data_IF_733670592805
#
_entry.id   IF_733670592805
#
_cell.length_a   1.000
_cell.length_b   1.000
_cell.length_c   1.000
_cell.angle_alpha   90.00
_cell.angle_beta   90.00
_cell.angle_gamma   90.00
#
_symmetry.space_group_name_H-M   'P 1'
#
loop_
_entity.id
_entity.type
_entity.pdbx_description
1 polymer ?
#
# COMPACT_ATOMS: atom_id res chain seq x y z
N UNK A 1 -24.04 7.65 18.97
CA UNK A 1 -24.26 8.81 18.26
C UNK A 1 -22.84 8.72 17.37
N UNK A 2 -22.84 8.53 16.09
CA UNK A 2 -21.48 8.23 15.39
C UNK A 2 -21.13 9.44 14.75
N UNK A 3 -19.35 9.16 15.45
CA UNK A 3 -18.48 10.31 15.32
C UNK A 3 -18.51 11.14 14.31
N UNK A 4 -18.26 11.91 14.13
CA UNK A 4 -17.93 12.99 12.90
C UNK A 4 -16.53 13.50 12.59
N UNK A 5 -16.22 13.59 11.23
CA UNK A 5 -14.77 14.24 11.43
C UNK A 5 -14.53 15.43 11.65
N UNK A 6 -15.64 16.20 11.24
CA UNK A 6 -16.30 17.88 11.70
C UNK A 6 -15.90 18.27 13.36
N UNK A 7 -15.91 16.70 14.39
CA UNK A 7 -15.98 17.14 15.59
C UNK A 7 -14.16 17.53 16.28
N UNK A 8 -13.43 16.62 14.98
CA UNK A 8 -12.41 16.15 15.65
C UNK A 8 -11.41 17.62 14.91
N UNK A 9 -11.55 18.24 13.91
CA UNK A 9 -10.94 19.22 13.38
C UNK A 9 -11.38 20.43 13.94
N UNK A 10 -10.75 21.59 14.77
CA UNK A 10 -10.98 22.40 15.62
C UNK A 10 -11.16 24.00 14.26
N UNK A 11 -11.30 24.68 14.83
CA UNK A 11 -11.84 26.04 14.10
C UNK A 11 -10.58 26.70 13.87
N UNK A 12 -10.20 27.22 12.61
CA UNK A 12 -8.71 27.14 12.01
C UNK A 12 -8.06 26.40 11.48
N UNK A 13 -7.89 25.28 11.77
CA UNK A 13 -7.23 24.16 11.33
C UNK A 13 -7.02 23.54 9.61
N UNK A 14 -6.28 23.74 9.28
CA UNK A 14 -6.63 22.96 7.66
C UNK A 14 -6.18 21.42 7.72
N UNK A 15 -6.68 20.70 6.93
CA UNK A 15 -6.82 19.20 6.71
C UNK A 15 -6.64 18.55 5.27
N UNK A 16 -6.52 17.65 5.47
CA UNK A 16 -6.15 16.44 4.29
C UNK A 16 -6.88 14.99 4.45
N UNK A 17 -8.07 14.40 3.50
CA UNK A 17 -8.32 13.38 4.41
C UNK A 17 -8.30 11.70 3.41
N UNK A 18 -8.35 10.80 3.50
CA UNK A 18 -8.34 9.67 2.88
C UNK A 18 -9.34 8.93 2.92
N UNK A 19 -10.54 9.27 2.70
CA UNK A 19 -11.81 7.61 2.80
C UNK A 19 -11.96 6.89 2.01
N UNK A 20 -12.31 5.77 2.77
CA UNK A 20 -12.06 5.18 2.33
C UNK A 20 -13.27 3.66 2.93
N UNK A 21 -14.07 3.11 2.04
CA UNK A 21 -15.22 2.31 2.07
C UNK A 21 -14.32 0.51 1.63
N UNK A 22 -14.60 0.15 3.16
CA UNK A 22 -13.58 -1.19 3.28
C UNK A 22 -14.34 -2.06 4.10
N UNK A 23 -14.22 -3.49 4.22
CA UNK A 23 -14.49 -3.90 5.44
C UNK A 23 -13.67 -4.27 6.31
N UNK A 24 -13.98 -3.69 8.06
CA UNK A 24 -13.69 -3.26 9.17
C UNK A 24 -14.50 -4.61 9.85
N UNK A 25 -13.53 -4.46 11.40
CA UNK A 25 -14.23 -5.34 12.14
C UNK A 25 -14.29 -4.38 13.44
N UNK A 26 -15.83 -4.67 14.19
CA UNK A 26 -16.51 -3.57 14.39
C UNK A 26 -15.97 -3.06 16.05
N UNK A 27 -14.30 -4.21 16.35
CA UNK A 27 -13.99 -3.11 17.53
C UNK A 27 -13.06 -2.43 16.93
N UNK A 28 -12.90 -1.84 16.32
CA UNK A 28 -12.02 -1.10 15.60
C UNK A 28 -11.90 0.63 16.62
N UNK A 29 -11.14 0.58 16.85
CA UNK A 29 -10.69 2.09 17.95
C UNK A 29 -10.00 2.93 17.21
N UNK A 30 -10.17 4.08 16.83
CA UNK A 30 -9.36 5.42 16.41
C UNK A 30 -7.94 5.26 16.98
N UNK A 31 -6.91 5.62 15.96
CA UNK A 31 -5.46 5.73 16.61
C UNK A 31 -5.13 7.19 16.12
N UNK A 32 -4.66 7.58 17.11
CA UNK A 32 -4.04 9.25 17.25
C UNK A 32 -2.29 9.02 17.49
N UNK A 33 -1.77 10.46 16.85
CA UNK A 33 -0.01 10.45 17.12
C UNK A 33 -0.83 11.64 18.89
N UNK A 34 0.63 11.55 19.42
CA UNK A 34 0.62 12.25 20.59
C UNK A 34 0.29 14.37 20.38
N UNK A 35 0.22 14.15 19.44
CA UNK A 35 -0.27 15.65 18.81
C UNK A 35 -1.34 15.81 18.22
N UNK A 36 -2.48 14.82 18.31
CA UNK A 36 -3.31 15.00 17.33
C UNK A 36 -3.46 15.57 15.90
N UNK A 37 -2.58 15.49 15.25
CA UNK A 37 -1.87 16.03 13.57
C UNK A 37 -2.34 14.89 12.97
N UNK A 38 -2.02 13.57 13.67
CA UNK A 38 -2.53 12.43 12.02
C UNK A 38 -2.85 11.59 13.24
N UNK A 39 -4.42 11.05 12.58
CA UNK A 39 -5.36 10.29 12.57
C UNK A 39 -5.76 8.93 11.58
N UNK A 40 -6.15 7.70 12.23
CA UNK A 40 -6.75 7.04 11.73
C UNK A 40 -8.53 6.43 12.06
N UNK A 41 -8.97 6.78 11.82
CA UNK A 41 -10.41 7.09 12.25
C UNK A 41 -11.26 5.86 11.61
N UNK A 42 -11.67 4.79 12.19
CA UNK A 42 -12.32 3.86 11.88
C UNK A 42 -14.04 4.05 12.40
N UNK A 43 -14.99 4.09 11.08
CA UNK A 43 -16.81 4.16 11.37
C UNK A 43 -17.22 5.61 11.71
N UNK A 44 -15.83 6.59 11.56
CA UNK A 44 -16.20 8.09 11.93
C UNK A 44 -16.90 8.88 10.33
N UNK A 45 -18.07 9.65 10.47
CA UNK A 45 -18.71 10.07 9.15
C UNK A 45 -18.67 11.43 8.56
N UNK A 46 -18.80 11.96 7.83
CA UNK A 46 -18.26 12.87 7.19
C UNK A 46 -19.61 13.64 6.58
N UNK A 47 -19.98 15.19 7.67
CA UNK A 47 -21.39 15.26 6.88
C UNK A 47 -20.97 16.71 6.45
N UNK A 48 -21.13 16.88 5.00
CA UNK A 48 -20.90 17.63 4.03
C UNK A 48 -22.04 18.78 4.11
N UNK A 49 -21.69 20.40 4.13
CA UNK A 49 -22.95 21.11 3.73
C UNK A 49 -23.23 20.78 2.46
N UNK A 50 -24.74 21.40 2.23
CA UNK A 50 -25.49 21.53 1.25
C UNK A 50 -24.76 22.16 0.18
N UNK A 51 -24.02 23.42 0.25
CA UNK A 51 -23.21 24.15 -1.18
C UNK A 51 -22.00 23.26 -1.94
N UNK A 52 -21.60 21.96 -0.88
CA UNK A 52 -20.54 20.66 -1.62
C UNK A 52 -21.33 20.03 -2.44
N UNK A 53 -23.07 19.77 -1.74
CA UNK A 53 -23.71 18.78 -2.85
C UNK A 53 -23.68 19.59 -4.24
N UNK A 54 -23.40 20.79 -4.51
CA UNK A 54 -23.84 21.40 -5.96
C UNK A 54 -22.76 21.39 -6.38
N UNK A 55 -21.50 21.67 -5.93
CA UNK A 55 -19.83 21.27 -6.37
C UNK A 55 -19.51 19.72 -7.25
N UNK A 56 -19.62 19.33 -5.82
CA UNK A 56 -19.17 17.96 -6.02
C UNK A 56 -20.23 17.11 -6.86
N UNK A 57 -21.03 17.53 -6.05
CA UNK A 57 -22.51 16.38 -7.29
C UNK A 57 -23.21 15.15 -6.26
N UNK A 58 -24.29 14.75 -6.47
CA UNK A 58 -25.06 13.71 -5.61
C UNK A 58 -24.25 12.72 -5.13
N UNK A 59 -23.91 12.18 -6.54
CA UNK A 59 -22.82 10.57 -6.60
C UNK A 59 -21.57 10.83 -6.17
N UNK A 60 -20.83 11.88 -5.94
CA UNK A 60 -19.77 11.91 -5.30
C UNK A 60 -19.81 11.90 -3.58
N UNK A 61 -21.59 12.83 -3.13
CA UNK A 61 -21.16 13.00 -2.00
C UNK A 61 -22.07 11.39 -1.39
N UNK A 62 -22.53 10.58 -1.78
CA UNK A 62 -23.06 9.24 -1.33
C UNK A 62 -21.69 8.42 -1.51
N UNK A 63 -20.63 8.66 -2.27
CA UNK A 63 -19.45 7.40 -1.72
C UNK A 63 -18.59 8.24 -0.90
N UNK A 64 -18.77 9.57 -0.56
CA UNK A 64 -18.23 9.82 0.83
C UNK A 64 -18.70 9.34 2.10
N UNK A 65 -19.96 9.13 2.08
CA UNK A 65 -20.92 9.09 3.34
C UNK A 65 -21.01 6.97 3.49
N UNK A 66 -20.55 6.72 1.97
CA UNK A 66 -20.36 5.14 2.18
C UNK A 66 -19.22 4.53 2.81
N UNK A 67 -18.08 5.14 3.28
CA UNK A 67 -16.85 5.57 3.43
C UNK A 67 -16.84 5.44 5.10
N UNK A 68 -16.29 4.51 5.76
CA UNK A 68 -16.02 3.68 6.59
C UNK A 68 -15.05 3.88 7.70
N UNK A 69 -13.66 4.62 6.54
CA UNK A 69 -12.05 4.46 7.32
C UNK A 69 -11.86 5.54 6.60
N UNK A 70 -11.20 7.13 7.59
CA UNK A 70 -10.61 8.13 6.83
C UNK A 70 -9.29 7.69 8.08
N UNK A 71 -8.27 8.29 6.65
CA UNK A 71 -7.41 8.41 7.19
C UNK A 71 -7.01 10.04 7.16
N UNK A 72 -5.79 10.42 8.52
CA UNK A 72 -6.62 12.15 8.29
C UNK A 72 -5.15 12.72 8.74
N UNK A 73 -4.61 14.29 8.39
CA UNK A 73 -4.38 14.73 8.59
C UNK A 73 -4.68 15.97 9.24
N UNK A 74 -4.10 17.15 9.99
CA UNK A 74 -4.67 18.38 10.19
C UNK A 74 -3.72 18.86 11.20
N UNK A 75 -3.39 20.42 10.74
CA UNK A 75 -3.12 21.71 11.78
C UNK A 75 -3.33 22.65 11.97
N UNK A 76 -2.87 23.59 13.09
CA UNK A 76 -3.86 24.99 12.88
C UNK A 76 -3.29 25.47 11.38
N UNK A 77 -3.70 26.88 11.03
CA UNK A 77 -3.57 27.61 9.63
C UNK A 77 -3.78 29.20 9.97
N UNK A 78 -2.65 29.83 9.92
CA UNK A 78 -3.18 31.44 9.56
C UNK A 78 -4.35 31.88 8.27
N UNK A 79 -4.47 30.61 7.37
CA UNK A 79 -4.98 30.67 6.13
C UNK A 79 -5.81 29.81 5.82
N UNK A 80 -7.13 29.04 6.59
CA UNK A 80 -7.26 28.13 6.55
C UNK A 80 -8.28 28.04 5.42
N UNK A 81 -8.92 28.79 4.60
CA UNK A 81 -9.71 29.14 3.04
C UNK A 81 -8.59 28.79 2.04
N UNK A 82 -7.11 28.94 2.42
CA UNK A 82 -5.96 29.11 0.83
C UNK A 82 -5.37 27.83 0.59
N UNK A 83 -5.50 27.27 -0.77
CA UNK A 83 -4.69 26.39 -1.02
C UNK A 83 -3.45 26.54 -1.13
N UNK A 84 -2.37 26.18 -0.31
CA UNK A 84 -0.78 26.35 -0.29
C UNK A 84 -0.34 25.01 0.47
N UNK A 85 0.93 25.89 0.15
CA UNK A 85 1.81 24.37 0.74
C UNK A 85 1.66 23.96 1.93
N UNK A 86 0.77 24.16 3.14
CA UNK A 86 0.13 23.23 4.15
C UNK A 86 -0.53 22.49 3.37
N UNK A 87 -1.42 22.79 2.64
CA UNK A 87 -2.25 21.56 2.20
C UNK A 87 -1.23 20.51 1.64
N UNK A 88 -0.63 21.04 0.55
CA UNK A 88 0.42 19.91 -0.08
C UNK A 88 1.04 19.04 1.07
N UNK A 89 1.38 19.18 2.45
CA UNK A 89 2.28 18.48 3.70
C UNK A 89 1.16 17.72 4.37
N UNK A 90 -0.33 18.45 4.32
CA UNK A 90 -1.47 17.39 4.86
C UNK A 90 -1.79 16.14 3.92
N UNK A 91 -1.65 16.61 2.77
CA UNK A 91 -1.97 15.86 1.50
C UNK A 91 -0.73 14.66 1.28
N UNK A 92 0.24 15.09 1.60
CA UNK A 92 1.69 14.06 1.61
C UNK A 92 1.47 13.20 2.75
N UNK A 93 0.96 13.77 4.42
CA UNK A 93 0.81 12.97 5.32
C UNK A 93 -0.27 11.86 5.37
N UNK A 94 -1.58 12.48 4.96
CA UNK A 94 -2.58 11.33 4.69
C UNK A 94 -2.21 10.19 3.71
N UNK A 95 -1.75 10.53 2.63
CA UNK A 95 -1.30 9.88 1.59
C UNK A 95 0.02 8.68 2.29
N UNK A 96 0.90 9.06 2.93
CA UNK A 96 1.88 8.08 3.75
C UNK A 96 1.08 7.00 5.13
N UNK A 97 -0.15 7.93 4.95
CA UNK A 97 -0.84 7.10 6.30
C UNK A 97 -1.59 5.76 5.27
N UNK A 98 -2.45 6.04 4.10
CA UNK A 98 -2.98 5.40 2.62
C UNK A 98 -1.54 3.93 2.54
N UNK A 99 -0.51 4.52 1.95
CA UNK A 99 0.90 3.25 1.96
C UNK A 99 1.21 2.40 2.99
N UNK A 100 0.53 3.20 4.20
CA UNK A 100 1.09 2.47 5.64
C UNK A 100 -0.10 1.29 5.66
N UNK A 101 -1.26 1.41 5.32
CA UNK A 101 -2.46 0.81 5.31
C UNK A 101 -2.38 -0.30 3.99
N UNK A 102 -1.70 -0.16 3.08
CA UNK A 102 -1.65 -0.52 1.95
C UNK A 102 0.05 -2.04 2.09
N UNK A 103 0.58 -1.64 2.99
CA UNK A 103 1.88 -2.29 3.64
C UNK A 103 1.09 -3.37 5.14
N UNK A 104 0.36 -3.11 6.00
CA UNK A 104 -0.35 -3.68 6.99
C UNK A 104 -1.45 -4.60 6.54
N UNK A 105 -1.91 -4.32 5.49
CA UNK A 105 -3.00 -5.17 5.09
C UNK A 105 -2.94 -5.67 3.75
N UNK A 106 -3.86 -6.22 3.08
CA UNK A 106 -4.10 -7.30 1.79
C UNK A 106 -5.61 -6.53 1.84
N UNK A 107 -6.03 -5.48 1.99
CA UNK A 107 -7.58 -5.11 1.74
C UNK A 107 -7.77 -4.46 0.64
N UNK A 108 -9.07 -4.60 0.00
CA UNK A 108 -9.63 -4.25 -0.74
C UNK A 108 -10.27 -2.51 -0.79
N UNK A 109 -10.82 -1.95 -1.36
CA UNK A 109 -12.00 -0.95 -0.78
C UNK A 109 -12.99 -1.61 -1.70
N UNK A 110 -14.48 -1.43 -1.69
CA UNK A 110 -15.52 -1.53 -2.49
C UNK A 110 -15.89 -0.16 -3.25
N UNK A 111 -15.47 0.82 -3.23
CA UNK A 111 -15.46 2.06 -3.64
C UNK A 111 -13.87 2.29 -4.18
N UNK A 112 -13.43 3.50 -5.11
CA UNK A 112 -12.57 3.93 -5.09
C UNK A 112 -12.04 5.26 -3.89
N UNK A 113 -11.45 5.24 -3.51
CA UNK A 113 -10.59 5.76 -2.29
C UNK A 113 -10.92 7.49 -2.69
N UNK A 114 -11.58 7.96 -1.95
CA UNK A 114 -11.34 9.46 -2.34
C UNK A 114 -10.64 10.76 -0.96
N UNK A 115 -9.69 11.38 -1.76
CA UNK A 115 -8.57 12.21 -1.22
C UNK A 115 -9.74 13.57 -0.91
N UNK A 116 -9.93 14.26 0.09
CA UNK A 116 -10.44 15.40 0.60
C UNK A 116 -9.40 16.17 1.11
N UNK A 117 -9.46 17.61 1.00
CA UNK A 117 -8.49 18.49 1.27
C UNK A 117 -9.09 20.04 1.96
N UNK A 118 -9.35 20.92 3.06
CA UNK A 118 -9.87 21.95 3.05
C UNK A 118 -9.27 22.19 4.30
N UNK A 119 -10.05 23.18 5.13
CA UNK A 119 -9.83 23.61 6.31
C UNK A 119 -10.88 23.98 7.17
N UNK A 120 -11.33 24.06 8.46
CA UNK A 120 -12.98 24.16 9.11
C UNK A 120 -12.53 25.83 9.48
N UNK A 121 -13.93 26.34 8.84
CA UNK A 121 -14.12 27.95 8.75
C UNK A 121 -15.43 28.05 9.37
N UNK A 122 -15.75 29.04 10.13
CA UNK A 122 -17.33 29.55 11.02
C UNK A 122 -17.93 28.11 11.25
N UNK A 123 -17.25 27.30 11.92
CA UNK A 123 -17.64 25.90 12.58
C UNK A 123 -17.83 24.61 11.53
N UNK A 124 -17.35 25.23 10.36
CA UNK A 124 -18.22 23.84 9.18
C UNK A 124 -16.81 23.95 8.58
N UNK A 125 -17.09 22.52 8.19
CA UNK A 125 -15.69 22.19 6.92
C UNK A 125 -16.02 22.69 5.63
N UNK A 126 -14.78 23.61 5.23
CA UNK A 126 -15.16 23.99 3.98
C UNK A 126 -13.67 23.39 3.06
N UNK A 127 -14.19 22.01 2.74
CA UNK A 127 -13.51 21.31 1.43
C UNK A 127 -12.70 22.27 0.22
N UNK A 128 -11.93 22.34 -0.16
CA UNK A 128 -11.40 22.85 -1.33
C UNK A 128 -10.60 22.12 -2.48
N UNK A 129 -10.00 20.32 -2.07
CA UNK A 129 -9.82 19.32 -3.04
C UNK A 129 -10.59 18.39 -3.20
N UNK A 130 -10.73 17.83 -3.90
CA UNK A 130 -11.32 16.18 -4.14
C UNK A 130 -10.52 15.76 -5.09
N UNK A 131 -10.06 14.30 -5.31
CA UNK A 131 -9.36 13.38 -5.92
C UNK A 131 -9.80 12.08 -5.53
N UNK A 132 -10.37 11.38 -6.39
CA UNK A 132 -10.26 10.10 -6.61
C UNK A 132 -8.84 9.39 -6.66
N UNK A 133 -8.31 7.84 -5.84
CA UNK A 133 -7.86 7.45 -5.98
C UNK A 133 -7.92 6.03 -6.63
N UNK A 134 -7.31 5.68 -7.65
CA UNK A 134 -7.21 3.77 -8.26
C UNK A 134 -7.19 3.24 -6.44
N UNK A 135 -8.53 1.92 -6.75
CA UNK A 135 -8.63 1.20 -5.68
C UNK A 135 -7.47 0.12 -5.39
N UNK A 136 -7.12 -0.32 -4.42
CA UNK A 136 -6.65 -1.24 -4.36
C UNK A 136 -7.31 -2.92 -4.74
N UNK A 137 -6.76 -3.65 -5.76
CA UNK A 137 -7.30 -4.74 -6.02
C UNK A 137 -7.16 -6.01 -5.36
N UNK A 138 -7.96 -6.63 -4.67
CA UNK A 138 -7.98 -7.66 -4.24
C UNK A 138 -7.48 -9.03 -5.15
N UNK A 139 -6.43 -9.71 -4.47
CA UNK A 139 -6.39 -10.85 -4.95
C UNK A 139 -7.13 -12.17 -5.09
N UNK A 140 -7.31 -12.73 -6.39
CA UNK A 140 -8.49 -13.76 -6.63
C UNK A 140 -8.33 -14.86 -6.03
N UNK A 141 -9.07 -15.37 -5.40
CA UNK A 141 -9.16 -16.70 -4.78
C UNK A 141 -8.63 -16.47 -3.69
N UNK A 142 -8.76 -15.59 -3.23
CA UNK A 142 -8.39 -15.16 -1.14
C UNK A 142 -9.32 -14.45 -0.46
N UNK A 143 -9.96 -14.76 0.72
CA UNK A 143 -11.18 -14.16 1.56
C UNK A 143 -9.77 -13.03 2.06
N UNK A 144 -10.36 -11.91 1.62
CA UNK A 144 -9.98 -10.80 2.05
C UNK A 144 -10.57 -10.76 3.27
N UNK A 145 -9.10 -10.38 4.45
CA UNK A 145 -9.36 -10.17 5.75
C UNK A 145 -10.38 -8.99 6.07
N UNK A 146 -11.35 -9.02 7.00
CA UNK A 146 -11.59 -7.12 7.51
C UNK A 146 -9.83 -6.85 8.38
N UNK A 147 -10.16 -5.29 8.02
CA UNK A 147 -9.01 -4.05 8.81
C UNK A 147 -9.48 -4.50 10.24
N UNK A 148 -8.32 -5.33 10.79
CA UNK A 148 -8.82 -4.89 12.21
C UNK A 148 -7.84 -3.78 13.17
N UNK A 149 -7.92 -4.13 14.05
CA UNK A 149 -7.19 -2.86 15.18
C UNK A 149 -5.82 -3.14 15.02
N UNK A 150 -4.97 -4.52 14.64
CA UNK A 150 -3.93 -4.37 15.10
C UNK A 150 -3.25 -4.01 13.29
N UNK A 151 -3.97 -3.93 12.44
CA UNK A 151 -3.37 -3.83 10.93
C UNK A 151 -3.60 -1.85 10.93
N UNK A 152 -4.88 -1.38 11.62
CA UNK A 152 -4.41 0.09 11.93
C UNK A 152 -3.39 0.56 12.58
N UNK A 153 -3.05 -0.17 13.81
CA UNK A 153 -2.22 0.62 14.17
C UNK A 153 -0.67 -0.05 13.74
N UNK A 154 -0.52 -0.95 13.26
CA UNK A 154 0.43 -1.11 12.43
C UNK A 154 0.80 0.17 10.79
N UNK A 155 -0.68 0.50 10.35
CA UNK A 155 -0.71 1.06 9.46
C UNK A 155 -0.35 2.72 10.15
N UNK A 156 -0.71 2.92 11.20
CA UNK A 156 -0.34 4.39 11.35
C UNK A 156 1.21 4.00 11.81
N UNK A 157 1.86 3.61 12.42
CA UNK A 157 3.41 3.54 12.93
C UNK A 157 4.11 3.20 11.37
N UNK A 158 3.60 2.49 10.47
CA UNK A 158 3.96 2.67 9.02
C UNK A 158 4.25 4.17 8.41
N UNK A 159 2.95 4.83 8.45
CA UNK A 159 2.57 5.97 7.90
C UNK A 159 3.83 7.00 8.90
N UNK A 160 3.65 7.18 9.60
CA UNK A 160 4.50 8.02 10.77
C UNK A 160 5.76 7.85 10.46
N UNK A 161 6.62 6.31 10.49
CA UNK A 161 7.85 6.03 9.97
C UNK A 161 8.06 6.47 8.31
N UNK A 162 7.18 6.19 7.55
CA UNK A 162 7.39 6.92 5.86
C UNK A 162 7.31 8.43 6.06
N UNK A 163 6.67 9.21 7.03
CA UNK A 163 6.53 10.64 7.15
C UNK A 163 8.18 10.98 7.92
N UNK A 164 8.54 10.79 8.83
CA UNK A 164 9.80 10.75 9.82
C UNK A 164 10.55 10.92 8.00
N UNK A 165 11.11 9.65 7.78
CA UNK A 165 11.81 9.51 6.89
C UNK A 165 11.93 10.26 5.82
N UNK A 166 10.64 11.29 4.92
CA UNK A 166 10.60 11.67 4.15
C UNK A 166 11.14 13.57 4.48
N UNK A 167 10.69 13.74 5.95
CA UNK A 167 11.48 14.74 6.17
C UNK A 167 12.30 14.92 6.44
N UNK A 168 13.01 14.15 7.29
CA UNK A 168 14.34 14.05 7.76
C UNK A 168 15.10 12.73 6.41
N UNK A 169 15.47 12.94 5.47
CA UNK A 169 15.85 12.20 4.34
C UNK A 169 17.36 11.77 4.29
N UNK A 170 17.55 10.59 4.04
CA UNK A 170 19.28 10.05 4.19
C UNK A 170 20.04 10.96 3.50
N UNK A 171 21.29 11.19 3.96
CA UNK A 171 22.66 12.08 3.18
C UNK A 171 22.89 12.19 2.19
N UNK A 172 22.25 10.79 1.06
CA UNK A 172 22.82 10.26 -0.24
C UNK A 172 21.17 10.13 -0.90
N UNK A 173 20.09 10.30 -0.33
CA UNK A 173 18.22 10.88 -0.45
C UNK A 173 17.96 9.21 -0.10
N UNK A 174 17.05 9.14 0.06
CA UNK A 174 15.79 7.77 -0.22
C UNK A 174 15.08 7.42 -1.63
N UNK A 175 15.72 7.91 -2.74
CA UNK A 175 14.58 7.89 -3.88
C UNK A 175 14.58 6.63 -4.44
N UNK A 176 15.16 5.29 -3.90
CA UNK A 176 15.16 3.91 -4.37
C UNK A 176 13.99 3.22 -3.56
N UNK A 177 14.02 3.27 -2.60
CA UNK A 177 12.67 2.77 -1.25
C UNK A 177 11.95 3.65 -2.11
N UNK A 178 11.94 5.07 -2.18
CA UNK A 178 10.37 5.85 -2.24
C UNK A 178 10.17 5.39 -4.11
N UNK A 179 10.88 5.12 -4.24
CA UNK A 179 10.55 4.80 -6.18
C UNK A 179 9.65 3.20 -6.18
N UNK A 180 9.97 2.31 -5.47
CA UNK A 180 9.65 0.88 -4.92
C UNK A 180 8.19 1.15 -4.24
N UNK A 181 7.88 2.03 -3.06
CA UNK A 181 7.23 2.05 -2.42
C UNK A 181 5.63 2.70 -3.27
N UNK A 182 6.78 3.64 -4.30
CA UNK A 182 5.62 3.64 -5.68
C UNK A 182 5.15 2.38 -6.55
N UNK A 183 6.12 1.62 -7.05
CA UNK A 183 5.94 0.64 -7.88
C UNK A 183 5.11 -0.96 -6.88
N UNK A 184 5.29 -0.28 -5.91
CA UNK A 184 4.08 -1.59 -4.56
C UNK A 184 2.28 -1.03 -4.76
N UNK A 185 2.70 0.50 -4.58
CA UNK A 185 1.39 0.96 -5.03
C UNK A 185 0.32 0.92 -6.57
N UNK A 186 1.34 1.24 -7.42
CA UNK A 186 1.34 1.02 -8.73
C UNK A 186 0.29 -0.63 -9.18
N UNK A 187 1.31 -1.78 -8.14
CA UNK A 187 1.22 -3.07 -8.29
C UNK A 187 -0.24 -3.67 -7.68
N UNK A 188 -0.50 -3.11 -6.12
CA UNK A 188 -2.12 -3.12 -5.45
C UNK A 188 -3.27 -2.21 -6.31
N UNK A 189 -2.84 -2.06 -7.29
CA UNK A 189 -3.89 -0.91 -7.89
C UNK A 189 -4.33 -1.37 -9.73
N UNK A 190 -3.26 -2.21 -10.20
CA UNK A 190 -3.26 -2.91 -11.71
C UNK A 190 -4.62 -4.25 -11.41
N UNK A 191 -5.72 -4.19 -12.35
CA UNK A 191 -6.51 -4.91 -12.37
C UNK A 191 -6.08 -6.63 -12.75
N UNK A 192 -5.06 -6.23 -13.70
CA UNK A 192 -4.67 -7.76 -14.59
C UNK A 192 -3.34 -8.31 -13.60
N UNK A 193 -3.80 -9.71 -13.98
CA UNK A 193 -2.80 -10.54 -12.48
C UNK A 193 -1.31 -10.71 -12.57
N UNK A 194 -1.34 -10.94 -13.96
CA UNK A 194 0.10 -10.97 -14.65
C UNK A 194 0.79 -9.37 -14.47
N UNK A 195 0.37 -8.27 -15.06
CA UNK A 195 0.61 -6.96 -14.35
C UNK A 195 0.92 -6.84 -13.27
N UNK A 196 0.37 -7.53 -12.22
CA UNK A 196 0.73 -7.39 -10.37
C UNK A 196 1.68 -8.12 -10.51
N UNK A 197 1.98 -9.03 -10.76
CA UNK A 197 3.19 -10.03 -10.62
C UNK A 197 4.20 -9.42 -11.22
N UNK A 198 4.40 -9.06 -12.65
CA UNK A 198 5.30 -8.26 -12.80
C UNK A 198 6.04 -6.60 -12.02
N UNK A 199 4.98 -6.48 -11.28
CA UNK A 199 5.75 -4.83 -10.76
C UNK A 199 5.76 -5.69 -9.23
N UNK A 200 5.26 -6.44 -8.73
CA UNK A 200 6.00 -7.10 -7.68
C UNK A 200 6.88 -7.22 -7.51
N UNK A 201 7.05 -8.29 -8.51
CA UNK A 201 8.78 -8.20 -8.98
C UNK A 201 9.68 -7.76 -9.07
N UNK A 202 9.32 -6.31 -9.83
CA UNK A 202 10.20 -5.11 -10.00
C UNK A 202 10.26 -4.51 -8.20
N UNK A 203 9.47 -4.51 -7.71
CA UNK A 203 9.71 -4.15 -5.77
C UNK A 203 11.17 -4.96 -5.64
N UNK A 204 10.64 -6.78 -5.93
CA UNK A 204 11.92 -7.17 -5.05
C UNK A 204 13.15 -7.14 -5.40
N UNK A 205 13.24 -6.94 -7.25
CA UNK A 205 14.52 -6.66 -8.20
C UNK A 205 15.14 -5.07 -7.57
N UNK A 206 14.17 -4.26 -7.10
CA UNK A 206 14.20 -2.80 -6.21
C UNK A 206 15.47 -3.34 -5.12
N UNK A 207 14.56 -4.25 -4.71
CA UNK A 207 15.54 -4.49 -3.24
C UNK A 207 16.61 -5.55 -3.15
N UNK A 208 16.31 -6.07 -4.23
CA UNK A 208 18.10 -7.09 -4.08
C UNK A 208 19.09 -6.58 -5.06
N UNK A 209 18.51 -5.61 -5.52
CA UNK A 209 20.32 -4.59 -6.82
C UNK A 209 21.15 -6.06 -7.70
N UNK A 210 20.20 -6.89 -8.43
CA UNK A 210 20.15 -7.68 -9.55
C UNK A 210 21.89 -6.81 -10.83
N UNK A 211 22.67 -7.62 -10.68
CA UNK A 211 23.89 -7.41 -11.47
C UNK A 211 23.14 -7.64 -13.03
N UNK A 212 23.55 -6.89 -13.80
CA UNK A 212 23.46 -7.58 -15.39
C UNK A 212 24.02 -8.79 -15.59
N UNK A 213 22.92 -9.26 -16.23
CA UNK A 213 23.74 -10.84 -17.16
C UNK A 213 23.03 -11.91 -15.35
N UNK A 214 22.87 -11.31 -14.50
CA UNK A 214 23.25 -12.92 -13.44
C UNK A 214 21.39 -12.15 -12.57
N UNK A 215 20.67 -11.33 -12.95
CA UNK A 215 19.33 -11.51 -12.83
C UNK A 215 18.47 -12.65 -11.99
N UNK A 216 18.58 -13.12 -13.16
CA UNK A 216 17.19 -14.53 -12.72
C UNK A 216 17.48 -15.51 -11.57
N UNK A 217 19.27 -15.43 -11.67
CA UNK A 217 20.10 -16.11 -10.77
C UNK A 217 19.96 -15.44 -9.66
N UNK A 218 20.16 -14.18 -9.57
CA UNK A 218 20.57 -13.88 -7.91
C UNK A 218 18.71 -13.09 -7.93
N UNK A 219 17.69 -13.14 -8.16
CA UNK A 219 16.41 -13.14 -8.00
C UNK A 219 15.86 -14.01 -6.90
N UNK A 220 16.66 -15.24 -7.39
CA UNK A 220 16.33 -16.54 -6.80
C UNK A 220 17.00 -16.12 -5.48
N UNK A 221 18.25 -16.26 -5.60
CA UNK A 221 19.42 -16.64 -4.12
C UNK A 221 18.99 -15.66 -3.46
N UNK A 222 18.82 -14.00 -3.97
CA UNK A 222 19.22 -13.22 -2.79
C UNK A 222 17.58 -13.26 -2.46
N UNK A 223 16.62 -13.50 -2.71
CA UNK A 223 15.02 -13.69 -2.29
C UNK A 223 14.91 -14.44 -0.69
N UNK A 224 15.89 -15.66 -0.76
CA UNK A 224 16.27 -16.20 0.51
C UNK A 224 16.58 -15.58 1.44
N UNK A 225 16.70 -14.35 1.81
CA UNK A 225 17.16 -13.62 3.10
C UNK A 225 15.70 -13.09 3.02
N UNK A 226 14.61 -12.56 2.37
CA UNK A 226 13.16 -12.47 2.71
C UNK A 226 12.75 -13.49 3.18
N UNK A 227 12.81 -14.81 2.71
CA UNK A 227 11.77 -15.66 2.78
C UNK A 227 12.34 -17.06 2.70
N UNK A 228 13.21 -17.71 2.77
CA UNK A 228 14.26 -18.71 3.07
C UNK A 228 14.22 -19.73 1.98
N UNK A 229 15.52 -20.62 1.83
CA UNK A 229 15.91 -21.57 0.92
C UNK A 229 15.38 -21.93 0.47
N UNK A 230 14.36 -22.30 0.39
CA UNK A 230 13.00 -23.58 0.00
C UNK A 230 12.13 -23.36 -0.87
N UNK A 231 12.07 -21.81 -1.72
CA UNK A 231 11.16 -20.93 -2.92
C UNK A 231 12.07 -20.98 -3.98
N UNK A 232 13.46 -21.46 -4.10
CA UNK A 232 13.64 -21.17 -5.59
C UNK A 232 13.02 -21.84 -6.73
N UNK A 233 12.18 -22.67 -6.88
CA UNK A 233 10.98 -22.97 -7.70
C UNK A 233 10.41 -22.10 -7.99
N UNK A 234 9.65 -21.41 -7.19
CA UNK A 234 8.44 -20.64 -6.90
C UNK A 234 9.29 -19.51 -7.58
N UNK A 235 10.34 -18.60 -7.15
CA UNK A 235 10.81 -17.68 -7.72
C UNK A 235 11.30 -17.42 -8.90
N UNK A 236 11.84 -18.77 -9.22
CA UNK A 236 12.22 -19.15 -10.81
C UNK A 236 11.09 -19.04 -11.57
N UNK A 237 10.02 -19.46 -11.65
CA UNK A 237 8.45 -19.35 -12.10
C UNK A 237 7.69 -18.11 -12.12
N UNK A 238 7.83 -16.99 -10.97
CA UNK A 238 7.43 -15.45 -10.70
C UNK A 238 8.35 -15.03 -11.80
N UNK A 239 9.80 -14.98 -11.88
CA UNK A 239 10.63 -14.65 -12.02
C UNK A 239 10.84 -14.76 -14.37
N UNK A 240 9.90 -15.95 -14.35
CA UNK A 240 9.52 -16.15 -15.98
C UNK A 240 8.70 -15.20 -16.35
N UNK A 241 7.13 -15.26 -15.65
CA UNK A 241 5.88 -14.67 -15.75
C UNK A 241 6.62 -13.03 -15.91
N UNK A 242 6.95 -12.71 -14.90
CA UNK A 242 8.01 -10.87 -15.14
C UNK A 242 8.53 -11.04 -16.84
N UNK A 243 9.34 -11.93 -16.73
CA UNK A 243 10.21 -11.42 -18.06
C UNK A 243 9.38 -11.71 -19.28
N UNK A 244 8.42 -12.66 -19.18
CA UNK A 244 7.45 -12.44 -20.46
C UNK A 244 6.63 -11.47 -20.41
N UNK A 245 6.09 -11.01 -19.72
CA UNK A 245 5.36 -9.81 -19.59
C UNK A 245 6.33 -8.34 -19.91
N UNK A 246 7.68 -8.38 -19.40
CA UNK A 246 8.31 -7.38 -20.05
C UNK A 246 8.52 -7.12 -21.54
N UNK A 247 8.76 -8.62 -22.35
CA UNK A 247 9.03 -8.84 -23.40
C UNK A 247 7.46 -9.31 -24.42
N UNK A 248 6.36 -8.84 -23.83
CA UNK A 248 4.96 -8.88 -24.47
C UNK A 248 4.90 -10.31 -25.49
N UNK A 249 5.39 -11.19 -24.25
CA UNK A 249 5.29 -12.93 -24.75
C UNK A 249 3.91 -13.68 -23.45
N UNK A 250 3.10 -12.52 -23.30
CA UNK A 250 2.03 -13.06 -22.52
C UNK A 250 1.29 -13.92 -22.96
N UNK A 251 1.19 -14.25 -24.28
CA UNK A 251 0.58 -15.23 -25.19
C UNK A 251 1.05 -17.00 -24.67
N UNK A 252 2.03 -16.70 -24.73
CA UNK A 252 3.14 -18.10 -23.70
C UNK A 252 2.00 -18.29 -22.20
N UNK A 253 1.62 -16.99 -21.91
CA UNK A 253 0.68 -17.43 -20.10
C UNK A 253 -0.49 -18.05 -20.15
N UNK A 254 -1.32 -17.05 -21.03
CA UNK A 254 -2.27 -17.39 -21.22
C UNK A 254 -2.84 -17.76 -22.27
N UNK A 255 -2.43 -18.17 -23.64
CA UNK A 255 -3.17 -19.51 -24.49
C UNK A 255 -2.10 -20.52 -24.61
N UNK A 256 -3.02 -21.59 -24.64
CA UNK A 256 -4.68 -21.79 -24.53
C UNK A 256 -5.05 -21.35 -22.73
N UNK A 257 -5.95 -20.68 -22.82
CA UNK A 257 -6.99 -20.41 -21.47
C UNK A 257 -7.05 -21.53 -20.82
N UNK A 258 -5.89 -22.12 -20.30
CA UNK A 258 -6.36 -23.60 -19.69
C UNK A 258 -6.15 -22.78 -18.05
N UNK A 259 -7.27 -23.39 -17.21
CA UNK A 259 -7.86 -23.03 -16.02
C UNK A 259 -7.35 -23.76 -14.72
N UNK A 260 -6.31 -24.63 -14.96
CA UNK A 260 -5.49 -24.21 -13.35
C UNK A 260 -4.05 -24.09 -14.08
N UNK A 261 -3.55 -23.60 -15.41
CA UNK A 261 -2.36 -22.73 -15.58
C UNK A 261 -2.45 -21.31 -14.87
N UNK A 262 -4.30 -21.10 -14.65
CA UNK A 262 -4.37 -19.55 -14.71
C UNK A 262 -4.35 -19.52 -13.17
N UNK A 263 -4.82 -20.40 -12.60
CA UNK A 263 -5.02 -20.84 -11.05
C UNK A 263 -3.40 -20.38 -10.25
N UNK A 264 -2.69 -21.25 -11.29
CA UNK A 264 -1.28 -21.57 -10.03
C UNK A 264 -0.98 -19.81 -10.32
N UNK A 265 -1.03 -19.02 -11.98
CA UNK A 265 -0.60 -17.83 -12.13
C UNK A 265 -1.12 -16.97 -10.78
N UNK A 266 -2.38 -17.01 -10.56
CA UNK A 266 -2.82 -16.00 -9.63
C UNK A 266 -2.49 -16.52 -8.36
N UNK A 267 -2.20 -17.92 -8.02
CA UNK A 267 -1.23 -18.44 -6.42
C UNK A 267 0.35 -18.01 -6.72
N UNK A 268 0.79 -17.58 -7.86
CA UNK A 268 2.27 -16.85 -7.76
C UNK A 268 1.89 -15.57 -7.49
N UNK A 269 1.00 -14.58 -8.36
CA UNK A 269 0.44 -13.45 -7.55
C UNK A 269 0.52 -13.26 -5.81
N UNK A 270 -0.49 -14.12 -5.35
CA UNK A 270 -0.56 -13.73 -4.06
C UNK A 270 0.85 -14.43 -3.03
N UNK A 271 1.57 -15.04 -3.86
CA UNK A 271 3.07 -15.38 -3.03
C UNK A 271 3.95 -14.07 -2.96
N UNK A 272 4.25 -13.70 -4.54
CA UNK A 272 5.03 -12.63 -5.01
C UNK A 272 4.69 -11.43 -4.02
N UNK A 273 3.76 -11.01 -4.01
CA UNK A 273 2.78 -9.74 -3.44
C UNK A 273 3.02 -9.56 -1.97
N UNK A 274 2.74 -11.21 -1.06
CA UNK A 274 3.06 -10.94 0.18
C UNK A 274 4.32 -10.91 0.52
N UNK A 275 5.54 -11.62 0.02
CA UNK A 275 7.09 -11.37 -0.39
C UNK A 275 7.41 -9.93 -0.10
N UNK A 276 6.83 -9.30 -1.06
CA UNK A 276 6.86 -7.35 -1.26
C UNK A 276 6.45 -6.64 -0.30
N UNK A 277 5.32 -7.20 -0.12
CA UNK A 277 4.66 -6.56 1.45
C UNK A 277 5.45 -6.48 2.76
N UNK A 278 5.36 -7.94 2.92
CA UNK A 278 6.53 -8.19 4.33
C UNK A 278 7.49 -7.23 4.47
N UNK A 279 8.08 -7.46 2.98
CA UNK A 279 9.87 -6.91 2.98
C UNK A 279 9.70 -5.34 3.08
N UNK A 280 8.72 -4.98 2.17
CA UNK A 280 8.76 -3.13 2.57
C UNK A 280 8.23 -2.87 4.12
N UNK A 281 7.16 -3.87 4.26
CA UNK A 281 7.04 -3.34 5.97
C UNK A 281 7.78 -3.44 6.78
N UNK A 282 9.17 -4.35 6.66
CA UNK A 282 9.88 -4.34 7.41
C UNK A 282 11.01 -3.21 7.39
N UNK A 283 11.38 -2.95 6.38
CA UNK A 283 12.16 -1.89 5.78
C UNK A 283 11.77 -0.46 6.30
N UNK A 284 10.65 -0.55 6.80
CA UNK A 284 9.74 0.90 6.78
C UNK A 284 9.59 0.80 8.23
N UNK A 285 9.15 0.24 8.68
CA UNK A 285 9.59 -0.32 10.28
C UNK A 285 10.30 0.08 11.04
N UNK A 286 11.76 -0.42 10.09
CA UNK A 286 12.92 -0.26 11.01
C UNK A 286 14.26 0.95 10.36
N UNK A 287 14.70 1.75 10.92
CA UNK A 287 15.36 2.83 10.51
C UNK A 287 16.45 2.46 10.38
N UNK A 288 17.16 0.97 10.79
CA UNK A 288 18.68 0.74 10.02
C UNK A 288 18.42 0.03 8.90
N UNK A 289 17.12 -0.76 8.75
CA UNK A 289 16.95 -1.39 7.29
C UNK A 289 17.07 -0.31 6.55
N UNK A 290 16.05 0.41 6.64
CA UNK A 290 15.46 2.05 6.08
C UNK A 290 16.65 2.54 5.58
N UNK A 291 18.22 2.73 5.90
CA UNK A 291 18.73 3.24 5.51
C UNK A 291 19.96 2.33 4.88
N UNK A 292 19.80 1.42 4.98
CA UNK A 292 20.37 0.22 3.18
C UNK A 292 19.74 0.08 2.70
N UNK A 293 18.22 0.24 2.05
CA UNK A 293 17.77 0.58 1.36
C UNK A 293 17.48 1.35 0.47
N UNK A 294 17.52 3.05 1.33
CA UNK A 294 17.70 4.73 0.90
C UNK A 294 17.61 4.12 -0.64
N UNK A 295 18.64 3.98 -1.24
CA UNK A 295 19.05 4.38 -2.53
C UNK A 295 20.72 3.30 -3.08
N UNK A 296 21.24 3.12 -3.84
CA UNK A 296 21.82 1.97 -4.89
C UNK A 296 22.68 1.78 -4.10
N UNK A 297 23.78 2.91 -3.73
CA UNK A 297 24.59 2.78 -2.91
C UNK A 297 24.71 1.71 -1.44
N UNK A 298 24.01 2.30 -0.67
CA UNK A 298 23.83 1.86 0.54
C UNK A 298 23.07 0.50 0.55
N UNK A 299 22.20 -0.05 -0.74
CA UNK A 299 22.52 -1.22 -1.06
C UNK A 299 23.06 -2.55 -1.67
N UNK A 300 23.83 -1.44 -2.30
CA UNK A 300 25.52 -2.22 -3.03
C UNK A 300 25.96 -2.75 -1.67
N UNK A 301 26.58 -1.98 -1.07
CA UNK A 301 27.23 -2.14 0.16
C UNK A 301 26.47 -3.21 1.47
N UNK A 302 25.22 -3.16 1.78
CA UNK A 302 24.24 -4.13 2.28
C UNK A 302 24.29 -5.44 1.78
N UNK A 303 24.22 -5.53 0.37
CA UNK A 303 24.65 -7.04 -0.41
C UNK A 303 25.81 -6.79 -0.69
N UNK A 304 27.13 -5.99 -0.08
CA UNK A 304 28.33 -6.72 -0.46
C UNK A 304 28.73 -7.58 1.41
N UNK A 305 27.84 -7.29 2.34
CA UNK A 305 28.41 -8.24 3.71
C UNK A 305 27.93 -9.26 3.46
N UNK A 306 28.87 -10.11 4.05
CA UNK A 306 28.46 -11.72 4.15
C UNK A 306 27.20 -12.24 4.57
N UNK A 307 27.30 -13.40 4.25
CA UNK A 307 25.83 -13.62 4.69
C UNK A 307 24.90 -13.66 5.93
N UNK A 308 26.01 -14.22 6.70
CA UNK A 308 25.13 -14.25 7.99
C UNK A 308 24.96 -12.65 8.36
N UNK A 309 25.82 -11.98 8.76
CA UNK A 309 25.74 -10.39 8.85
C UNK A 309 24.45 -9.39 8.37
N UNK A 310 24.09 -10.20 7.50
CA UNK A 310 22.70 -9.81 6.01
C UNK A 310 21.62 -10.77 6.80
N UNK A 311 21.68 -11.72 7.35
CA UNK A 311 20.52 -12.30 8.14
C UNK A 311 20.36 -11.13 9.52
N UNK A 312 21.58 -11.36 10.24
CA UNK A 312 21.50 -10.80 11.48
C UNK A 312 21.03 -9.18 11.66
N UNK A 313 21.08 -8.17 10.50
CA UNK A 313 20.48 -7.33 10.01
C UNK A 313 19.01 -7.06 9.89
N UNK A 314 18.91 -8.27 8.68
CA UNK A 314 17.40 -8.41 8.63
C UNK A 314 16.69 -9.10 9.39
N UNK A 315 16.91 -10.05 10.32
CA UNK A 315 16.61 -10.89 11.32
C UNK A 315 15.38 -11.90 10.50
N UNK A 316 14.32 -12.43 11.17
CA UNK A 316 13.48 -13.95 10.70
C UNK A 316 13.01 -13.78 9.65
N UNK A 317 13.27 -14.56 9.12
CA UNK A 317 12.64 -14.91 7.31
C UNK A 317 10.82 -15.20 7.27
N UNK A 318 10.60 -14.50 6.50
CA UNK A 318 9.12 -14.67 6.16
C UNK A 318 8.81 -15.86 5.80
N UNK A 319 7.37 -16.12 6.00
CA UNK A 319 6.81 -18.12 5.73
C UNK A 319 5.56 -17.34 4.70
N UNK A 320 5.83 -16.83 3.46
CA UNK A 320 4.78 -17.10 2.44
C UNK A 320 3.73 -17.78 2.18
N UNK A 321 4.00 -18.88 2.50
CA UNK A 321 3.04 -20.39 2.35
C UNK A 321 1.97 -20.50 3.22
N UNK A 322 2.10 -19.65 4.37
CA UNK A 322 0.72 -19.73 5.17
C UNK A 322 -0.14 -18.54 4.49
N UNK A 323 0.27 -17.20 3.91
CA UNK A 323 -1.30 -16.67 2.80
C UNK A 323 -1.65 -17.84 2.25
N UNK A 324 -0.71 -18.26 0.98
CA UNK A 324 -0.97 -18.80 -0.08
C UNK A 324 -2.04 -20.41 0.61
N UNK A 325 -1.70 -20.95 1.68
CA UNK A 325 -2.51 -21.96 1.92
C UNK A 325 -3.88 -21.72 2.79
N UNK A 326 -4.28 -20.38 2.21
CA UNK A 326 -5.61 -19.43 2.13
C UNK A 326 -6.34 -18.98 1.31
N UNK A 327 -5.70 -20.01 -0.43
CA UNK A 327 -5.87 -19.71 -1.28
C UNK A 327 -7.16 -20.81 -1.64
N UNK A 328 -8.08 -20.63 -2.52
CA UNK A 328 -9.48 -21.27 -2.57
C UNK A 328 -9.76 -20.91 -3.87
N UNK A 329 -9.03 -22.52 -5.15
CA UNK A 329 -9.73 -22.27 -5.85
C UNK A 329 -10.85 -22.40 -7.12
N UNK A 330 -11.92 -22.94 -5.52
CA UNK A 330 -13.04 -23.73 -5.88
C UNK A 330 -14.25 -22.28 -5.98
N UNK A 331 -13.76 -21.08 -4.87
CA UNK A 331 -14.62 -19.72 -5.56
C UNK A 331 -13.80 -18.80 -6.69
N UNK A 332 -13.30 -19.12 -7.00
CA UNK A 332 -12.73 -18.65 -8.77
C UNK A 332 -13.49 -18.92 -9.53
N UNK A 333 -14.45 -18.12 -10.33
CA UNK A 333 -15.10 -17.81 -11.55
C UNK A 333 -13.87 -18.36 -12.92
N UNK A 334 -14.87 -18.72 -14.18
CA UNK A 334 -14.01 -18.69 -14.96
C UNK A 334 -13.81 -17.14 -15.66
N UNK A 335 -15.03 -16.97 -15.15
CA UNK A 335 -14.82 -14.78 -16.00
C UNK A 335 -14.12 -14.12 -14.94
N UNK A 336 -13.62 -14.70 -14.19
CA UNK A 336 -12.88 -13.87 -12.95
C UNK A 336 -10.61 -13.97 -14.03
N UNK A 337 -10.83 -15.37 -14.22
CA UNK A 337 -9.97 -16.02 -14.61
C UNK A 337 -9.94 -15.31 -16.21
N UNK A 338 -10.78 -14.94 -17.09
CA UNK A 338 -10.85 -14.64 -18.03
C UNK A 338 -11.23 -16.07 -18.75
N UNK A 339 -11.75 -17.06 -18.93
CA UNK A 339 -11.51 -17.85 -19.31
C UNK A 339 -12.86 -17.79 -20.23
N UNK A 340 -14.16 -17.11 -20.18
CA UNK A 340 -15.34 -16.30 -20.77
C UNK A 340 -15.31 -15.65 -21.66
#
# INVERSE_FOLDING_TARGET
MALELADWIQEGEKFSAICIACDLTEDTDPVFDEGEQLAILPNWKITLNSEWSSWIGEIHIEEIKDTNLILVSKSTSETPKVLDGENQRHNQASWLQYIGLLLSSSFHSWSAPIRIGGGKVSSKLSLREYARIDPPKASIGTIQPAIDARDLRTAFELGKSLYWHKNNPEPQGSWRINRILRLYEEARQRPEIIDRIHQFSRCIEGLILASPGKTRRQFKSRTELFIGENHHNTMDRIYRIRSDVEHLNEDYLLSPRIRDKLLEIARQEIFISSVARHALTKIVANPILYGHFANREALSKFWELPGEERRAIWGTEFKPLELVNKFYPDIISNSELGIE
#
